data_IF_226962445192
#
_entry.id   IF_226962445192
#
_cell.length_a   1.000
_cell.length_b   1.000
_cell.length_c   1.000
_cell.angle_alpha   90.00
_cell.angle_beta   90.00
_cell.angle_gamma   90.00
#
_symmetry.space_group_name_H-M   'P 1'
#
loop_
_entity.id
_entity.type
_entity.pdbx_description
1 polymer ?
#
# COMPACT_ATOMS: atom_id res chain seq x y z
N UNK A 1 20.61 10.57 -2.27
CA UNK A 1 18.73 10.46 -2.21
C UNK A 1 17.94 9.35 -2.31
N UNK A 2 17.65 9.13 -1.42
CA UNK A 2 16.37 7.83 -1.80
C UNK A 2 15.21 8.28 -2.81
N UNK A 3 15.40 7.60 -3.77
CA UNK A 3 13.91 7.43 -4.64
C UNK A 3 13.03 7.06 -3.66
N UNK A 4 11.64 8.03 -4.03
CA UNK A 4 10.45 7.61 -3.63
C UNK A 4 9.89 6.68 -4.52
N UNK A 5 9.10 5.67 -4.12
CA UNK A 5 8.63 4.74 -4.94
C UNK A 5 7.25 4.84 -4.81
N UNK A 6 6.36 4.05 -5.54
CA UNK A 6 4.33 3.61 -4.81
C UNK A 6 4.91 2.91 -3.72
N UNK A 7 6.06 1.59 -3.99
CA UNK A 7 6.13 0.58 -2.47
C UNK A 7 6.31 1.61 -1.45
N UNK A 8 7.49 2.05 -1.18
CA UNK A 8 7.66 3.36 -0.59
C UNK A 8 6.51 3.80 0.28
N UNK A 9 5.92 4.63 -0.76
CA UNK A 9 4.75 5.50 -0.08
C UNK A 9 3.84 4.57 0.41
N UNK A 10 3.17 3.85 -0.16
CA UNK A 10 2.31 2.51 0.71
C UNK A 10 3.00 2.42 2.06
N UNK A 11 4.14 1.63 1.67
CA UNK A 11 5.19 1.35 3.23
C UNK A 11 4.86 2.08 4.13
N UNK A 12 5.11 4.00 3.66
CA UNK A 12 4.55 4.76 4.50
C UNK A 12 3.48 5.08 4.98
N UNK A 13 2.87 5.15 4.29
CA UNK A 13 1.45 5.09 4.75
C UNK A 13 0.75 4.02 5.85
N UNK A 14 1.59 2.97 5.26
CA UNK A 14 1.03 1.62 6.29
C UNK A 14 1.44 1.79 7.60
N UNK A 15 2.38 2.15 7.89
CA UNK A 15 3.18 2.34 9.11
C UNK A 15 2.85 3.93 10.21
N UNK A 16 2.19 4.34 8.99
CA UNK A 16 1.77 6.30 9.84
C UNK A 16 0.18 5.50 10.69
N UNK A 17 -0.51 4.70 9.67
CA UNK A 17 -1.79 3.99 10.03
C UNK A 17 -1.79 2.76 11.08
N UNK A 18 -1.03 2.59 11.51
CA UNK A 18 -0.12 1.39 12.84
C UNK A 18 -0.87 0.28 12.18
N UNK A 19 -0.45 -0.60 10.92
CA UNK A 19 -0.93 -1.25 10.18
C UNK A 19 0.22 -2.06 9.94
N UNK A 20 0.27 -3.19 10.49
CA UNK A 20 1.06 -4.60 9.81
C UNK A 20 0.62 -4.69 8.25
N UNK A 21 1.88 -5.20 7.16
CA UNK A 21 1.88 -5.80 6.43
C UNK A 21 0.23 -6.75 6.62
N UNK A 22 0.02 -7.77 7.36
CA UNK A 22 -0.91 -8.99 7.24
C UNK A 22 -2.56 -7.71 7.73
N UNK A 23 -1.95 -6.75 8.14
CA UNK A 23 -3.17 -6.30 8.46
C UNK A 23 -4.35 -5.49 7.01
N UNK A 24 -2.89 -4.53 6.30
CA UNK A 24 -3.26 -4.37 5.45
C UNK A 24 -3.68 -4.81 4.30
N UNK A 25 -2.90 -6.71 3.85
CA UNK A 25 -3.37 -7.43 3.16
C UNK A 25 -5.13 -7.84 3.74
N UNK A 26 -5.39 -7.92 4.81
CA UNK A 26 -6.96 -8.26 5.18
C UNK A 26 -7.82 -7.06 4.94
N UNK A 27 -7.67 -5.99 5.06
CA UNK A 27 -8.36 -4.94 4.73
C UNK A 27 -8.75 -5.26 2.97
N UNK A 28 -8.21 -5.37 2.78
CA UNK A 28 -7.64 -5.40 0.94
C UNK A 28 -8.62 -6.69 -0.11
N UNK A 29 -8.25 -7.64 1.21
CA UNK A 29 -8.49 -8.92 0.75
C UNK A 29 -7.78 -9.39 0.35
N UNK A 30 -6.37 -9.36 0.37
CA UNK A 30 -5.06 -10.06 -0.28
C UNK A 30 -4.51 -10.57 0.30
N UNK A 31 -3.36 -11.50 0.14
CA UNK A 31 -2.20 -12.07 0.37
C UNK A 31 -1.65 -11.07 1.10
N UNK A 32 -0.78 -11.60 2.32
CA UNK A 32 0.09 -10.29 2.86
C UNK A 32 1.76 -10.70 1.92
N UNK A 33 1.69 -11.61 1.22
CA UNK A 33 2.74 -11.74 0.41
C UNK A 33 2.63 -10.64 -0.71
N UNK A 34 1.74 -10.36 -1.01
CA UNK A 34 1.01 -9.36 -2.16
C UNK A 34 1.73 -7.43 -1.56
N UNK A 35 1.02 -7.38 -0.73
CA UNK A 35 1.35 -6.45 0.02
C UNK A 35 3.03 -5.98 0.47
N UNK A 36 3.73 -7.23 0.50
CA UNK A 36 4.99 -7.15 0.91
C UNK A 36 5.60 -6.82 -0.77
N UNK A 37 5.67 -7.53 -1.68
CA UNK A 37 5.81 -7.46 -3.07
C UNK A 37 5.59 -6.23 -3.33
N UNK A 38 4.65 -5.23 -3.24
CA UNK A 38 4.26 -3.80 -3.45
C UNK A 38 5.31 -3.25 -2.60
N UNK A 39 5.78 -2.95 -1.61
CA UNK A 39 6.30 -1.96 -0.32
C UNK A 39 8.32 -2.52 -0.95
N UNK A 40 8.38 -3.69 -1.61
CA UNK A 40 9.48 -3.98 -2.20
C UNK A 40 9.52 -3.58 -3.82
N UNK A 41 8.36 -3.18 -3.97
CA UNK A 41 8.38 -2.57 -5.89
C UNK A 41 8.88 -3.77 -6.91
N UNK A 42 8.33 -4.88 -6.15
CA UNK A 42 8.51 -6.24 -7.45
C UNK A 42 7.43 -6.66 -8.08
N UNK A 43 6.08 -5.31 -7.64
CA UNK A 43 5.12 -5.59 -8.53
C UNK A 43 4.12 -3.98 -7.75
N UNK A 44 2.78 -3.80 -8.70
CA UNK A 44 2.00 -3.40 -8.81
C UNK A 44 0.99 -3.09 -7.84
N UNK A 45 -0.14 -2.77 -6.76
CA UNK A 45 -1.42 -3.28 -6.69
C UNK A 45 -2.07 -2.78 -8.25
N UNK A 46 -3.21 -3.40 -8.33
CA UNK A 46 -4.16 -3.54 -9.05
C UNK A 46 -4.83 -2.40 -9.68
N UNK A 47 -5.18 -1.32 -10.49
CA UNK A 47 -5.55 -0.14 -10.36
C UNK A 47 -7.14 -0.15 -9.18
N UNK A 48 -8.07 -1.16 -9.55
CA UNK A 48 -9.03 -1.37 -8.85
C UNK A 48 -8.42 -1.47 -7.14
N UNK A 49 -7.55 -1.79 -6.74
CA UNK A 49 -7.13 -1.57 -5.55
C UNK A 49 -6.88 -0.08 -5.00
N UNK A 50 -6.77 0.81 -6.33
CA UNK A 50 -6.21 2.04 -5.72
C UNK A 50 -7.03 2.95 -5.14
N UNK A 51 -8.63 2.80 -5.08
CA UNK A 51 -9.76 2.99 -4.54
C UNK A 51 -9.77 2.93 -2.86
N UNK A 52 -9.60 1.43 -2.75
CA UNK A 52 -9.55 1.05 -1.75
C UNK A 52 -8.19 1.17 -0.61
N UNK A 53 -7.00 1.42 -1.35
CA UNK A 53 -5.80 2.10 -0.45
C UNK A 53 -6.07 3.32 -0.21
N UNK A 54 -7.07 3.98 -0.88
CA UNK A 54 -6.98 5.66 -0.57
C UNK A 54 -7.67 5.77 0.42
N UNK A 55 -8.80 4.97 0.46
CA UNK A 55 -10.13 4.91 1.66
C UNK A 55 -9.09 4.77 3.10
N UNK A 56 -8.33 3.60 2.78
CA UNK A 56 -7.70 3.01 4.08
C UNK A 56 -6.82 3.80 4.86
N UNK A 57 -5.95 4.70 3.76
CA UNK A 57 -5.03 5.66 4.18
C UNK A 57 -5.50 7.15 4.07
N UNK A 58 -6.70 7.48 4.15
CA UNK A 58 -7.07 8.33 4.07
C UNK A 58 -6.68 9.94 2.92
N UNK A 59 -6.24 9.42 2.00
CA UNK A 59 -5.44 10.62 0.86
C UNK A 59 -6.42 9.93 -0.28
N UNK A 60 -6.17 11.40 -1.24
CA UNK A 60 -6.85 11.16 -2.23
C UNK A 60 -6.19 9.88 -3.01
N UNK A 61 -6.85 9.29 -4.35
CA UNK A 61 -6.21 8.31 -5.32
C UNK A 61 -5.09 9.05 -5.88
N UNK A 62 -5.42 10.48 -6.18
CA UNK A 62 -4.29 11.25 -6.61
C UNK A 62 -2.84 11.26 -6.43
N UNK A 63 -3.14 10.87 -5.01
CA UNK A 63 -1.59 10.95 -4.03
C UNK A 63 -1.05 9.73 -4.36
N UNK A 64 -1.80 8.46 -4.88
CA UNK A 64 -0.98 7.17 -5.11
C UNK A 64 -0.55 7.29 -6.54
#
# INVERSE_FOLDING_TARGET
MEKKTIGSFIAALRKANGLTQKELAEKLNVSDKAVSRWERDECYPDLTMIPALAEIFGVSCDEL
#
